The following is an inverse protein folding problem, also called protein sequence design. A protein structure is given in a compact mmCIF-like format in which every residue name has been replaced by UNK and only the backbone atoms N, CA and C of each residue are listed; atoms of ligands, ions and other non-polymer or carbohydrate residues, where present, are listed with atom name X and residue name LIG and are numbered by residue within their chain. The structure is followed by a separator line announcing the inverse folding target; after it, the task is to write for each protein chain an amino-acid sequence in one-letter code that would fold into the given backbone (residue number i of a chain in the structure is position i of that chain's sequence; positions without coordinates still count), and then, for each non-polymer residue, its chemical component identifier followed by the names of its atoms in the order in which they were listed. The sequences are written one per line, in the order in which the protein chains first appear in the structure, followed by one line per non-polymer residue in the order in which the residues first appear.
data_IF_014000544217
#
_entry.id   IF_014000544217
#
_cell.length_a   1.000
_cell.length_b   1.000
_cell.length_c   1.000
_cell.angle_alpha   90.00
_cell.angle_beta   90.00
_cell.angle_gamma   90.00
#
_symmetry.space_group_name_H-M   'P 1'
#
loop_
_entity.id
_entity.type
_entity.pdbx_description
1 polymer ?
#
# COMPACT_ATOMS: atom_id res chain seq x y z
N UNK A 1 4.90 6.12 -54.06
CA UNK A 1 4.60 5.01 -53.82
C UNK A 1 5.48 4.42 -52.58
N UNK A 2 5.30 5.14 -51.25
CA UNK A 2 6.43 4.82 -49.97
C UNK A 2 5.39 4.15 -49.15
N UNK A 3 5.42 2.33 -48.69
CA UNK A 3 4.76 2.16 -47.76
C UNK A 3 5.33 2.14 -46.29
N UNK A 4 4.86 2.60 -46.10
CA UNK A 4 4.86 2.55 -44.01
C UNK A 4 4.84 1.63 -43.70
N UNK A 5 5.50 0.94 -43.82
CA UNK A 5 5.56 -1.02 -42.65
C UNK A 5 5.39 -0.40 -41.30
N UNK A 6 3.96 -0.23 -40.89
CA UNK A 6 3.87 0.04 -39.53
C UNK A 6 4.52 -1.49 -38.39
N UNK A 7 5.34 -0.93 -37.94
CA UNK A 7 5.65 -2.07 -36.57
C UNK A 7 4.82 -1.77 -35.84
N UNK A 8 3.97 -2.51 -35.89
CA UNK A 8 3.37 -3.06 -34.89
C UNK A 8 3.68 -3.79 -34.07
N UNK A 9 4.62 -3.38 -33.01
CA UNK A 9 5.28 -4.06 -31.99
C UNK A 9 4.27 -4.87 -31.20
N UNK A 10 3.95 -6.01 -31.44
CA UNK A 10 3.04 -6.64 -30.02
C UNK A 10 3.83 -6.37 -29.22
N UNK A 11 3.32 -5.83 -27.78
CA UNK A 11 3.84 -5.51 -26.64
C UNK A 11 3.67 -6.98 -26.54
N UNK A 12 4.85 -7.24 -25.95
CA UNK A 12 5.27 -9.00 -25.63
C UNK A 12 4.57 -8.73 -24.16
N UNK A 13 3.55 -9.97 -24.30
CA UNK A 13 3.16 -10.06 -22.91
C UNK A 13 3.13 -10.63 -21.76
N UNK A 14 4.10 -9.28 -20.93
CA UNK A 14 4.88 -9.40 -19.63
C UNK A 14 4.36 -9.68 -18.55
N UNK A 15 4.50 -10.56 -17.91
CA UNK A 15 3.99 -10.62 -16.58
C UNK A 15 4.22 -9.89 -15.97
N UNK A 16 3.31 -9.50 -14.70
CA UNK A 16 3.38 -8.01 -14.16
C UNK A 16 3.32 -8.85 -12.88
N UNK A 17 4.60 -8.36 -11.71
CA UNK A 17 4.81 -8.43 -10.63
C UNK A 17 5.11 -7.52 -9.68
N UNK A 18 3.94 -7.95 -8.74
CA UNK A 18 3.63 -7.12 -7.62
C UNK A 18 3.85 -7.57 -5.87
N UNK A 19 4.53 -6.99 -5.35
CA UNK A 19 4.86 -6.86 -4.06
C UNK A 19 3.66 -6.07 -3.38
N UNK A 20 3.19 -6.61 -2.22
CA UNK A 20 1.89 -5.93 -1.23
C UNK A 20 2.32 -6.70 0.13
N UNK A 21 2.64 -5.72 0.98
CA UNK A 21 3.15 -5.35 2.28
C UNK A 21 1.62 -5.49 3.08
N UNK A 22 1.56 -5.80 3.80
CA UNK A 22 0.38 -5.97 5.01
C UNK A 22 -0.57 -6.49 4.24
N UNK A 23 -0.84 -7.42 3.53
CA UNK A 23 -1.18 -8.36 2.49
C UNK A 23 -2.02 -9.80 2.73
N UNK A 24 -2.05 -10.06 4.76
CA UNK A 24 -3.08 -10.69 4.73
C UNK A 24 -4.60 -10.68 5.29
N UNK A 25 -4.40 -8.92 5.70
CA UNK A 25 -5.94 -8.64 5.72
C UNK A 25 -6.47 -7.60 5.54
N UNK A 26 -7.39 -6.82 5.53
CA UNK A 26 -7.70 -5.43 4.66
C UNK A 26 -7.13 -5.05 3.54
N UNK A 27 -7.33 -3.76 3.89
CA UNK A 27 -6.58 -3.23 2.39
C UNK A 27 -5.58 -4.17 1.29
N UNK A 28 -4.33 -4.47 2.30
CA UNK A 28 -3.63 -5.96 1.54
C UNK A 28 -4.23 -6.61 0.92
N UNK A 29 -4.84 -7.14 1.60
CA UNK A 29 -5.37 -8.82 1.62
C UNK A 29 -6.33 -8.66 -0.08
N UNK A 30 -7.04 -7.13 0.29
CA UNK A 30 -7.74 -7.04 -1.09
C UNK A 30 -7.38 -6.47 -2.31
N UNK A 31 -6.22 -5.28 -1.66
CA UNK A 31 -5.26 -4.81 -2.92
C UNK A 31 -4.43 -6.65 -3.74
N UNK A 32 -4.20 -7.31 -2.77
CA UNK A 32 -3.29 -9.00 -3.58
C UNK A 32 -4.72 -9.59 -4.52
N UNK A 33 -5.97 -9.19 -4.12
CA UNK A 33 -6.84 -9.92 -4.77
C UNK A 33 -6.97 -8.91 -6.28
N UNK A 34 -7.59 -7.99 -5.83
CA UNK A 34 -7.77 -7.04 -7.14
C UNK A 34 -6.46 -6.94 -8.28
N UNK A 35 -5.19 -7.29 -7.73
CA UNK A 35 -4.21 -7.24 -9.23
C UNK A 35 -4.46 -8.67 -9.38
N UNK A 36 -4.59 -9.91 -8.88
CA UNK A 36 -5.11 -10.86 -9.21
C UNK A 36 -6.11 -11.53 -10.34
N UNK A 37 -7.08 -10.75 -10.18
CA UNK A 37 -8.43 -10.79 -10.60
C UNK A 37 -8.62 -9.82 -12.36
N UNK A 38 -7.84 -8.16 -11.66
CA UNK A 38 -7.71 -7.58 -13.52
C UNK A 38 -6.83 -7.98 -14.08
N UNK A 39 -5.89 -8.39 -13.66
CA UNK A 39 -4.59 -9.30 -14.92
C UNK A 39 -4.47 -10.62 -14.62
N UNK A 40 -4.94 -11.35 -15.20
CA UNK A 40 -4.78 -12.64 -15.51
C UNK A 40 -2.84 -13.27 -15.27
N UNK A 41 -2.18 -12.46 -15.93
CA UNK A 41 -1.06 -12.61 -15.48
C UNK A 41 0.23 -12.30 -14.73
N UNK A 42 -0.80 -11.19 -13.81
CA UNK A 42 -0.19 -11.11 -12.49
C UNK A 42 0.25 -11.71 -11.27
N UNK A 43 1.79 -11.58 -10.73
CA UNK A 43 2.20 -12.37 -10.22
C UNK A 43 2.44 -11.26 -8.60
N UNK A 44 1.79 -11.65 -7.60
CA UNK A 44 1.79 -10.99 -6.59
C UNK A 44 2.53 -12.10 -5.29
N UNK A 45 3.47 -11.22 -4.87
CA UNK A 45 3.82 -11.59 -3.69
C UNK A 45 3.40 -10.83 -2.60
N UNK A 46 2.39 -11.64 -1.55
CA UNK A 46 1.98 -11.02 -0.68
C UNK A 46 2.31 -11.10 0.77
N UNK A 47 3.22 -10.56 1.17
CA UNK A 47 4.01 -10.14 2.33
C UNK A 47 3.94 -9.50 3.78
N UNK A 48 3.59 -10.86 4.84
CA UNK A 48 3.09 -10.21 6.11
C UNK A 48 3.52 -11.13 7.38
N UNK A 49 3.47 -10.87 8.36
CA UNK A 49 4.30 -11.78 9.60
C UNK A 49 3.33 -12.92 10.15
N UNK A 50 2.23 -13.18 9.65
CA UNK A 50 1.13 -14.13 9.85
C UNK A 50 0.79 -14.89 8.54
N UNK A 51 1.24 -16.59 8.41
CA UNK A 51 1.25 -17.46 7.58
C UNK A 51 -0.28 -17.67 7.77
N UNK A 52 -1.13 -18.13 8.50
CA UNK A 52 -2.98 -18.31 8.05
C UNK A 52 -3.36 -17.19 7.19
N UNK A 53 -3.37 -15.83 7.96
CA UNK A 53 -4.09 -14.92 6.95
C UNK A 53 -3.78 -15.05 5.69
N UNK A 54 -1.94 -15.06 5.07
CA UNK A 54 -1.88 -15.02 4.14
C UNK A 54 -1.96 -16.12 3.09
N UNK A 55 -2.22 -17.43 3.59
CA UNK A 55 -2.76 -18.01 3.15
C UNK A 55 -3.73 -18.39 2.62
N UNK A 56 -4.65 -17.77 3.85
CA UNK A 56 -5.98 -17.20 3.01
C UNK A 56 -6.02 -16.09 2.17
N UNK A 57 -4.84 -15.30 2.04
CA UNK A 57 -5.15 -14.78 1.14
C UNK A 57 -4.67 -15.43 -0.33
N UNK A 58 -3.75 -16.41 -0.30
CA UNK A 58 -3.73 -16.76 -1.42
C UNK A 58 -4.60 -17.73 -2.08
N UNK A 59 -5.36 -18.27 -1.37
CA UNK A 59 -6.42 -18.87 -1.93
C UNK A 59 -7.44 -18.62 -2.68
N UNK A 60 -7.29 -17.25 -3.14
CA UNK A 60 -8.51 -16.47 -4.25
C UNK A 60 -7.89 -17.07 -5.39
N UNK A 61 -6.45 -17.11 -5.58
CA UNK A 61 -5.74 -17.21 -7.26
C UNK A 61 -4.51 -18.16 -6.63
N UNK A 62 -4.81 -19.11 -6.87
CA UNK A 62 -3.55 -20.11 -6.53
C UNK A 62 -2.67 -19.89 -7.47
N UNK A 63 -1.50 -20.25 -6.97
CA UNK A 63 -0.44 -20.26 -7.63
C UNK A 63 0.17 -18.77 -8.25
N UNK A 64 -1.28 -17.36 -8.21
CA UNK A 64 -0.57 -16.36 -9.22
C UNK A 64 -0.22 -15.38 -7.88
N UNK A 65 -1.24 -15.95 -6.38
CA UNK A 65 -0.96 -14.84 -5.19
C UNK A 65 -0.36 -15.85 -4.31
N UNK A 66 1.41 -15.54 -3.93
CA UNK A 66 2.34 -16.20 -3.54
C UNK A 66 2.46 -16.24 -2.01
N UNK A 67 1.92 -16.51 -0.76
CA UNK A 67 2.52 -15.87 0.39
C UNK A 67 3.76 -15.85 0.46
N UNK A 68 4.47 -14.92 1.47
CA UNK A 68 5.84 -14.42 2.22
C UNK A 68 6.14 -14.01 3.33
N UNK A 69 5.80 -14.50 4.29
CA UNK A 69 6.47 -14.83 5.92
C UNK A 69 7.52 -13.65 6.37
N UNK A 70 7.26 -12.64 5.98
CA UNK A 70 8.50 -12.00 6.54
C UNK A 70 7.85 -10.88 7.43
N UNK A 71 8.92 -9.84 8.40
CA UNK A 71 8.38 -8.58 8.77
C UNK A 71 9.54 -7.34 8.34
N UNK A 72 8.68 -6.56 7.75
CA UNK A 72 8.73 -5.39 6.74
C UNK A 72 10.23 -4.38 7.75
N UNK A 73 10.12 -4.72 9.09
CA UNK A 73 11.30 -4.09 10.02
C UNK A 73 12.49 -4.74 10.51
N UNK A 74 12.46 -6.05 10.38
CA UNK A 74 13.86 -6.78 10.22
C UNK A 74 14.37 -6.08 9.44
N UNK A 75 15.97 -6.12 9.96
CA UNK A 75 17.23 -5.66 9.48
C UNK A 75 17.11 -6.19 7.90
N UNK A 76 17.25 -7.48 7.62
CA UNK A 76 17.18 -8.05 6.05
C UNK A 76 15.67 -7.87 5.66
N UNK A 77 14.77 -7.68 6.12
CA UNK A 77 13.26 -7.76 5.53
C UNK A 77 12.93 -7.32 4.51
N UNK A 78 13.47 -5.94 4.46
CA UNK A 78 13.50 -5.20 2.99
C UNK A 78 14.40 -6.20 1.75
N UNK A 79 15.43 -6.76 2.22
CA UNK A 79 16.15 -6.84 1.17
C UNK A 79 15.95 -8.18 0.70
N UNK A 80 15.54 -8.89 1.60
CA UNK A 80 15.08 -10.36 1.48
C UNK A 80 13.54 -10.59 0.83
N UNK A 81 12.40 -9.46 1.15
CA UNK A 81 11.39 -9.55 0.05
C UNK A 81 11.71 -9.15 -1.24
N UNK A 82 12.56 -8.74 -1.59
CA UNK A 82 12.34 -8.18 -2.97
C UNK A 82 13.79 -9.45 -3.60
N UNK A 83 14.35 -9.79 -2.95
CA UNK A 83 15.23 -11.06 -3.44
C UNK A 83 14.07 -12.37 -3.63
N UNK A 84 13.01 -12.70 -2.78
CA UNK A 84 12.34 -13.81 -2.97
C UNK A 84 10.96 -12.69 -4.57
N UNK A 85 11.21 -12.00 -4.91
CA UNK A 85 10.36 -11.45 -5.72
C UNK A 85 10.95 -11.49 -6.58
N UNK A 86 12.32 -11.50 -6.63
CA UNK A 86 13.09 -11.59 -8.27
C UNK A 86 13.71 -13.15 -8.57
N UNK A 87 13.81 -13.52 -7.34
CA UNK A 87 13.89 -15.23 -6.97
C UNK A 87 13.16 -15.79 -8.11
N UNK A 88 11.74 -15.66 -7.29
CA UNK A 88 10.73 -16.10 -8.09
C UNK A 88 9.89 -16.02 -9.40
N UNK A 89 9.96 -14.79 -9.34
CA UNK A 89 9.22 -14.01 -10.62
C UNK A 89 10.21 -13.56 -11.89
N UNK A 90 11.67 -13.14 -11.11
CA UNK A 90 12.97 -12.65 -12.40
C UNK A 90 12.48 -10.94 -12.69
N UNK A 91 11.61 -10.17 -11.64
CA UNK A 91 11.15 -8.94 -11.86
C UNK A 91 10.62 -8.50 -10.90
N UNK A 92 10.22 -6.84 -10.36
CA UNK A 92 9.25 -6.32 -10.06
C UNK A 92 8.91 -5.11 -10.81
N UNK A 93 7.79 -4.86 -10.65
CA UNK A 93 6.91 -3.64 -11.60
C UNK A 93 5.68 -3.33 -10.46
N UNK A 94 5.89 -3.20 -9.17
CA UNK A 94 4.39 -2.88 -8.51
C UNK A 94 5.13 -2.87 -7.24
N UNK A 95 5.38 -1.93 -6.37
CA UNK A 95 5.24 -2.40 -4.58
C UNK A 95 4.19 -1.14 -3.82
N UNK A 96 3.62 -2.40 -3.61
CA UNK A 96 2.49 -1.89 -2.39
C UNK A 96 2.86 -1.49 -0.66
N UNK A 97 3.56 0.11 -0.71
CA UNK A 97 3.68 -0.49 0.71
C UNK A 97 2.35 -0.30 1.76
N UNK A 98 2.16 -0.90 1.66
CA UNK A 98 0.15 -0.97 2.23
C UNK A 98 0.71 -1.26 4.13
N UNK A 99 1.72 -2.41 4.52
CA UNK A 99 1.75 -2.41 5.75
C UNK A 99 1.75 -1.07 6.68
N UNK A 100 1.16 -1.63 8.16
CA UNK A 100 1.28 -0.18 9.12
C UNK A 100 0.17 -0.48 10.32
N UNK A 101 0.59 0.41 11.41
CA UNK A 101 0.06 -0.27 12.92
C UNK A 101 -0.85 1.07 12.60
N UNK A 102 -1.72 1.56 13.35
CA UNK A 102 -2.34 2.23 14.23
C UNK A 102 -3.02 2.33 15.32
N UNK A 103 -1.85 2.58 16.78
CA UNK A 103 -2.40 2.31 18.08
C UNK A 103 -2.73 3.48 18.66
N UNK A 104 -3.93 3.26 19.03
CA UNK A 104 -5.00 4.71 19.78
C UNK A 104 -3.64 4.90 21.06
N UNK A 105 -3.20 6.26 20.84
CA UNK A 105 -2.65 6.48 21.97
C UNK A 105 -3.15 8.35 21.55
N UNK A 106 -3.18 9.07 22.83
CA UNK A 106 -2.94 10.35 23.40
C UNK A 106 -1.87 11.39 23.65
N UNK A 107 -1.66 12.87 23.68
CA UNK A 107 -0.83 13.04 24.13
C UNK A 107 -0.52 12.87 25.89
N UNK A 108 0.78 12.20 26.21
CA UNK A 108 0.76 12.23 27.51
C UNK A 108 0.81 10.61 27.75
N UNK A 109 0.32 9.89 26.92
CA UNK A 109 0.24 8.48 27.29
C UNK A 109 1.47 7.42 26.06
N UNK A 110 1.75 8.37 25.23
CA UNK A 110 2.99 7.84 24.68
C UNK A 110 4.25 7.31 25.39
N UNK A 111 5.02 6.12 24.89
CA UNK A 111 6.10 5.52 25.54
C UNK A 111 7.48 5.66 24.28
N UNK A 112 8.31 5.93 24.82
CA UNK A 112 9.72 5.57 23.39
C UNK A 112 9.63 4.64 22.95
N UNK A 113 9.05 3.09 23.23
CA UNK A 113 8.82 1.73 22.75
C UNK A 113 8.16 1.91 21.66
N UNK A 114 7.10 2.56 21.61
CA UNK A 114 5.77 2.63 21.27
C UNK A 114 5.74 3.48 20.22
N UNK A 115 5.71 4.81 20.19
CA UNK A 115 6.42 5.70 18.77
C UNK A 115 7.59 5.13 17.88
N UNK A 116 8.53 4.34 18.29
CA UNK A 116 9.73 3.54 17.82
C UNK A 116 9.05 2.96 16.63
N UNK A 117 8.33 1.82 17.65
CA UNK A 117 7.87 0.64 16.73
C UNK A 117 6.67 0.98 15.67
N UNK A 118 6.08 2.43 15.91
CA UNK A 118 4.81 2.72 14.84
C UNK A 118 6.11 3.29 13.57
N UNK A 119 7.03 4.00 14.26
CA UNK A 119 7.70 4.94 13.06
C UNK A 119 8.61 4.06 12.19
N UNK A 120 9.44 3.08 12.93
CA UNK A 120 9.60 1.84 11.94
C UNK A 120 8.99 0.86 11.14
N UNK A 121 7.69 0.48 11.64
CA UNK A 121 6.55 0.28 11.01
C UNK A 121 5.99 1.27 9.68
N UNK A 122 5.71 2.25 10.06
CA UNK A 122 4.63 2.84 9.16
C UNK A 122 5.83 4.07 7.96
N UNK A 123 6.74 3.98 8.59
CA UNK A 123 7.91 5.49 7.63
C UNK A 123 9.59 5.13 7.46
N UNK A 124 9.88 4.28 8.33
CA UNK A 124 11.86 3.43 7.82
C UNK A 124 11.33 2.23 7.15
N UNK A 125 10.25 1.09 7.40
CA UNK A 125 10.34 0.18 6.46
C UNK A 125 10.04 0.51 5.20
N UNK A 126 9.09 1.14 4.87
CA UNK A 126 8.77 1.77 3.58
C UNK A 126 10.02 2.70 2.55
N UNK A 127 10.61 3.22 3.46
CA UNK A 127 12.53 3.99 2.99
C UNK A 127 12.95 2.53 2.44
N UNK A 128 13.15 1.77 3.52
CA UNK A 128 14.35 0.56 3.53
C UNK A 128 13.81 -0.13 1.73
N UNK A 129 12.52 -0.88 2.84
CA UNK A 129 12.09 -1.48 1.48
C UNK A 129 12.16 -0.85 0.00
N UNK A 130 11.57 -0.15 -0.42
CA UNK A 130 11.21 0.93 -1.60
C UNK A 130 13.17 1.14 -2.06
N UNK A 131 13.82 1.68 -1.06
CA UNK A 131 15.42 1.66 -1.55
C UNK A 131 15.77 0.24 -1.75
N UNK A 132 15.37 -0.90 -1.01
CA UNK A 132 16.16 -2.10 -1.71
C UNK A 132 15.69 -2.75 -3.15
N UNK A 133 14.62 -2.15 -3.53
CA UNK A 133 13.52 -2.49 -4.82
C UNK A 133 13.90 -1.56 -5.79
N UNK A 134 14.72 -0.67 -5.55
CA UNK A 134 14.96 0.73 -6.83
C UNK A 134 15.53 -0.01 -7.99
N UNK A 135 16.64 -1.17 -7.72
CA UNK A 135 17.09 -1.77 -9.13
C UNK A 135 16.21 -2.34 -9.97
N UNK A 136 15.50 -3.52 -9.22
CA UNK A 136 14.39 -4.07 -10.36
C UNK A 136 13.21 -3.09 -10.28
N UNK A 137 12.62 -2.07 -10.17
CA UNK A 137 12.05 -0.69 -10.47
C UNK A 137 12.54 0.02 -11.30
N UNK A 138 13.64 0.22 -11.58
CA UNK A 138 14.45 1.05 -12.25
C UNK A 138 14.42 0.31 -13.39
N UNK A 139 14.69 -0.96 -13.97
CA UNK A 139 14.57 -2.26 -15.23
C UNK A 139 13.06 -2.51 -15.45
N UNK A 140 11.82 -2.03 -14.50
CA UNK A 140 10.55 -2.38 -14.98
C UNK A 140 10.49 -1.01 -15.52
N UNK A 141 10.95 0.10 -15.06
CA UNK A 141 10.04 1.47 -15.60
C UNK A 141 8.57 0.94 -14.44
N UNK A 142 9.00 0.72 -13.24
CA UNK A 142 8.12 0.60 -12.24
C UNK A 142 7.45 1.30 -11.55
N UNK A 143 6.18 0.97 -10.74
CA UNK A 143 5.49 2.33 -9.62
C UNK A 143 5.76 1.66 -8.49
N UNK A 144 5.79 2.73 -7.29
CA UNK A 144 5.58 2.68 -6.03
C UNK A 144 4.73 3.32 -5.66
N UNK A 145 3.25 2.39 -4.87
CA UNK A 145 2.26 2.49 -4.20
C UNK A 145 2.14 2.65 -2.86
N UNK A 146 2.18 3.57 -2.11
CA UNK A 146 1.88 4.51 -0.87
C UNK A 146 0.84 4.14 -0.12
N UNK A 147 0.39 3.19 0.85
CA UNK A 147 -0.70 3.06 1.71
C UNK A 147 -0.58 4.22 2.78
N UNK A 148 -0.82 5.53 2.68
CA UNK A 148 -1.21 6.63 3.43
C UNK A 148 -2.42 6.60 4.49
N UNK A 149 -2.87 7.61 4.80
CA UNK A 149 -4.43 8.18 5.56
C UNK A 149 -5.15 9.39 5.42
N UNK A 150 -6.33 9.22 4.94
CA UNK A 150 -6.82 11.04 5.01
C UNK A 150 -6.79 11.60 6.38
N UNK A 151 -6.44 10.97 7.54
CA UNK A 151 -6.45 11.03 9.04
C UNK A 151 -4.79 12.37 8.81
N UNK A 152 -3.98 12.13 8.72
CA UNK A 152 -2.97 13.21 8.13
C UNK A 152 -3.45 14.33 7.32
N UNK A 153 -4.63 14.50 6.83
CA UNK A 153 -4.92 15.72 6.08
C UNK A 153 -5.44 16.78 6.86
N UNK A 154 -5.98 16.42 8.29
CA UNK A 154 -6.56 17.32 9.06
C UNK A 154 -6.30 16.75 10.81
N UNK A 155 -6.60 17.71 11.81
CA UNK A 155 -6.26 17.09 13.11
C UNK A 155 -7.38 16.41 13.64
N UNK A 156 -6.91 15.13 13.95
CA UNK A 156 -7.63 13.95 14.53
C UNK A 156 -6.99 13.55 15.93
N UNK A 157 -7.81 13.63 16.74
CA UNK A 157 -7.49 13.48 18.24
C UNK A 157 -7.04 11.99 18.92
N UNK A 158 -6.50 11.72 19.41
CA UNK A 158 -5.74 10.26 19.82
C UNK A 158 -5.41 9.28 18.32
N UNK A 159 -4.77 10.15 17.53
CA UNK A 159 -3.83 9.39 16.60
C UNK A 159 -2.69 10.59 15.99
N UNK A 160 -2.30 11.25 17.03
CA UNK A 160 -0.94 12.71 16.59
C UNK A 160 0.18 11.71 15.93
N UNK A 161 1.09 10.82 16.65
CA UNK A 161 1.89 9.69 15.86
C UNK A 161 1.81 9.41 14.93
N UNK A 162 0.46 9.01 14.73
CA UNK A 162 0.19 8.08 13.97
C UNK A 162 -0.26 8.79 12.18
N UNK A 163 -0.55 9.94 12.75
CA UNK A 163 -0.84 10.95 11.37
C UNK A 163 0.23 11.40 11.07
N UNK A 164 1.14 11.96 11.51
CA UNK A 164 2.60 12.53 11.57
C UNK A 164 3.21 11.86 10.88
N UNK A 165 3.42 10.14 11.18
CA UNK A 165 3.92 8.80 10.60
C UNK A 165 3.58 8.82 8.69
N UNK A 166 2.29 9.08 8.78
CA UNK A 166 1.32 9.31 7.08
C UNK A 166 1.70 10.68 6.44
N UNK A 167 1.61 11.66 6.93
CA UNK A 167 2.08 12.60 6.78
C UNK A 167 3.11 12.79 5.92
N UNK A 168 4.65 12.23 6.58
CA UNK A 168 5.49 11.85 6.25
C UNK A 168 5.80 10.94 4.96
N UNK A 169 5.02 9.70 5.05
CA UNK A 169 4.62 9.15 3.73
C UNK A 169 4.08 9.76 2.40
N UNK A 170 3.31 11.13 2.96
CA UNK A 170 2.90 12.32 1.77
C UNK A 170 3.97 12.80 1.32
N UNK A 171 4.55 13.25 1.91
CA UNK A 171 5.96 13.94 1.61
C UNK A 171 6.94 13.17 0.86
N UNK A 172 6.84 11.87 1.28
CA UNK A 172 8.16 10.64 0.99
C UNK A 172 7.51 10.65 -0.95
N UNK A 173 6.25 10.59 -1.03
CA UNK A 173 5.39 9.92 -2.15
C UNK A 173 5.77 11.13 -2.94
N UNK A 174 5.88 12.57 -2.98
CA UNK A 174 5.87 13.43 -3.57
C UNK A 174 7.46 13.66 -3.67
N UNK A 175 8.32 13.78 -2.96
CA UNK A 175 10.02 13.78 -3.01
C UNK A 175 10.28 12.72 -3.80
N UNK A 176 9.72 11.65 -3.71
CA UNK A 176 10.14 10.17 -4.48
C UNK A 176 9.76 10.25 -6.00
N UNK A 177 8.80 11.05 -6.51
CA UNK A 177 8.14 10.99 -7.38
C UNK A 177 8.83 11.83 -8.65
N UNK A 178 9.58 13.33 -7.69
CA UNK A 178 10.75 13.82 -8.27
C UNK A 178 12.10 13.06 -8.29
N UNK A 179 12.88 12.69 -7.67
CA UNK A 179 13.59 11.82 -7.31
C UNK A 179 14.00 10.66 -8.29
N UNK A 180 12.85 10.05 -8.48
CA UNK A 180 12.63 8.49 -9.26
C UNK A 180 12.50 9.01 -10.83
N UNK A 181 11.84 9.87 -10.99
CA UNK A 181 10.87 10.14 -12.61
C UNK A 181 12.48 9.88 -13.60
N UNK A 182 13.43 10.27 -13.83
CA UNK A 182 14.46 9.93 -14.02
C UNK A 182 15.05 8.84 -14.80
N UNK A 183 14.56 7.73 -13.45
CA UNK A 183 14.49 6.20 -13.86
C UNK A 183 13.64 6.05 -14.35
N UNK A 184 12.46 6.45 -14.53
CA UNK A 184 10.63 6.07 -15.12
C UNK A 184 9.92 5.22 -14.22
N UNK A 185 9.99 5.40 -12.85
CA UNK A 185 9.71 5.20 -11.84
C UNK A 185 8.56 6.35 -11.45
N UNK A 186 7.18 5.39 -11.29
CA UNK A 186 6.23 6.60 -10.53
C UNK A 186 5.96 6.33 -9.57
N UNK A 187 5.59 7.50 -8.22
CA UNK A 187 5.38 7.49 -6.92
C UNK A 187 4.09 7.51 -6.92
N UNK A 188 3.10 7.25 -6.21
CA UNK A 188 2.17 7.50 -6.27
C UNK A 188 1.23 7.09 -4.74
N UNK A 189 0.54 8.18 -3.94
CA UNK A 189 -0.23 6.87 -2.32
C UNK A 189 -1.36 6.91 -2.99
N UNK A 190 -2.55 6.28 -2.01
CA UNK A 190 -3.72 6.26 -1.68
C UNK A 190 -3.74 7.09 -0.33
N UNK A 191 -5.09 7.59 -0.12
CA UNK A 191 -5.16 8.00 1.32
C UNK A 191 -6.20 7.17 1.53
N UNK A 192 -6.69 6.56 2.32
CA UNK A 192 -7.77 5.59 3.03
C UNK A 192 -8.35 6.89 3.70
N UNK A 193 -9.87 6.27 3.58
CA UNK A 193 -10.78 7.17 5.45
C UNK A 193 -11.09 6.19 6.30
N UNK A 194 -12.22 6.50 6.48
CA UNK A 194 -13.10 5.21 7.25
C UNK A 194 -13.20 3.88 6.43
N UNK A 195 -12.25 2.84 6.43
CA UNK A 195 -12.53 1.83 6.05
C UNK A 195 -13.03 0.63 6.62
N UNK A 196 -13.86 -0.36 6.38
CA UNK A 196 -14.13 -1.42 6.87
C UNK A 196 -12.94 -2.71 7.06
N UNK A 197 -11.99 -2.54 8.28
CA UNK A 197 -10.52 -3.45 8.13
C UNK A 197 -10.51 -3.48 9.28
N UNK A 198 -9.65 -4.78 10.04
CA UNK A 198 -9.30 -5.32 11.32
C UNK A 198 -7.93 -4.56 11.88
N UNK A 199 -7.93 -3.26 11.73
CA UNK A 199 -6.50 -2.35 11.91
C UNK A 199 -7.38 -1.56 13.01
N UNK A 200 -7.87 -1.86 13.67
CA UNK A 200 -8.91 -0.69 15.20
C UNK A 200 -8.21 -2.15 16.15
N UNK A 201 -8.64 -3.59 15.92
CA UNK A 201 -9.14 -5.10 16.35
C UNK A 201 -7.62 -5.25 16.94
N UNK A 202 -6.47 -4.87 15.83
CA UNK A 202 -5.19 -5.12 15.54
C UNK A 202 -4.44 -4.02 16.87
N UNK A 203 -5.01 -2.90 16.64
CA UNK A 203 -4.57 -2.02 17.66
C UNK A 203 -5.38 -2.12 19.45
N UNK A 204 -5.49 -2.96 19.58
CA UNK A 204 -6.48 -3.59 20.81
C UNK A 204 -7.40 -3.14 21.26
N UNK A 205 -8.55 -1.84 20.73
CA UNK A 205 -9.49 -1.24 20.70
C UNK A 205 -10.64 -2.41 21.06
N UNK A 206 -11.23 -2.24 22.33
CA UNK A 206 -12.48 -2.83 22.69
C UNK A 206 -13.31 -2.68 21.88
N UNK A 207 -14.64 -3.75 22.23
CA UNK A 207 -15.88 -3.32 21.09
C UNK A 207 -16.40 -2.41 21.31
N UNK A 208 -16.78 -1.64 22.54
CA UNK A 208 -16.94 -0.44 23.15
C UNK A 208 -16.75 0.65 22.04
N UNK A 209 -15.59 1.04 22.09
CA UNK A 209 -14.47 2.09 21.83
C UNK A 209 -14.70 1.92 20.30
N UNK A 210 -14.63 0.96 19.62
CA UNK A 210 -14.53 0.42 18.22
C UNK A 210 -16.56 1.16 17.90
N UNK A 211 -17.24 0.84 18.47
CA UNK A 211 -18.98 0.99 18.07
C UNK A 211 -18.80 2.83 18.16
N UNK A 212 -18.16 3.64 19.29
CA UNK A 212 -17.98 5.04 19.02
C UNK A 212 -16.98 5.66 18.06
N UNK A 213 -15.83 5.01 18.06
CA UNK A 213 -15.49 4.90 16.89
C UNK A 213 -15.67 5.13 15.34
N UNK A 214 -17.04 4.10 15.41
CA UNK A 214 -17.69 3.67 14.29
C UNK A 214 -19.06 5.04 13.92
N UNK A 215 -19.46 5.35 14.79
CA UNK A 215 -20.33 6.59 14.68
C UNK A 215 -20.12 7.54 14.48
N UNK A 216 -18.64 7.87 15.16
CA UNK A 216 -18.05 9.24 15.02
C UNK A 216 -17.82 9.21 13.27
N UNK A 217 -17.22 8.13 12.93
CA UNK A 217 -16.41 7.99 11.37
C UNK A 217 -17.89 8.46 10.27
N UNK A 218 -18.88 7.65 10.86
CA UNK A 218 -20.13 7.89 9.72
C UNK A 218 -20.45 9.12 9.64
N UNK A 219 -20.69 9.93 11.26
CA UNK A 219 -21.03 11.40 11.21
C UNK A 219 -20.11 12.02 10.56
N UNK A 220 -18.40 11.81 9.85
CA UNK A 220 -17.68 12.43 9.80
C UNK A 220 -17.25 12.20 8.09
N UNK A 221 -18.23 11.35 7.86
CA UNK A 221 -18.33 10.82 6.28
C UNK A 221 -19.28 11.41 5.17
N UNK A 222 -19.26 12.44 4.39
CA UNK A 222 -20.67 13.07 3.70
C UNK A 222 -20.77 12.35 2.90
N UNK A 223 -20.65 10.60 2.47
CA UNK A 223 -21.29 10.04 1.80
C UNK A 223 -21.99 8.94 2.72
N UNK A 224 -21.93 9.05 4.29
CA UNK A 224 -23.02 8.74 5.29
C UNK A 224 -22.15 7.09 5.41
N UNK A 225 -21.15 6.31 4.82
CA UNK A 225 -21.26 5.05 5.23
C UNK A 225 -19.44 4.95 5.22
N UNK A 226 -19.36 3.81 5.68
CA UNK A 226 -17.56 3.26 6.19
C UNK A 226 -17.30 2.34 4.75
N UNK A 227 -16.12 2.83 4.29
CA UNK A 227 -15.62 2.31 2.80
C UNK A 227 -15.12 0.74 2.94
N UNK A 228 -15.33 0.09 2.14
CA UNK A 228 -15.14 -1.10 1.71
C UNK A 228 -13.45 -1.30 1.19
N UNK A 229 -12.60 -2.53 1.79
CA UNK A 229 -11.52 -2.44 1.47
C UNK A 229 -11.14 -2.58 -0.22
N UNK A 230 -11.99 -3.25 -1.14
CA UNK A 230 -11.96 -3.07 -2.29
C UNK A 230 -12.32 -2.18 -3.03
N UNK A 231 -12.97 -0.59 -2.50
CA UNK A 231 -12.54 0.53 -3.21
C UNK A 231 -11.31 0.99 -3.18
N UNK A 232 -10.42 0.83 -1.82
CA UNK A 232 -9.12 1.32 -2.12
C UNK A 232 -8.66 0.45 -2.61
N UNK A 233 -8.44 -0.75 -2.93
CA UNK A 233 -7.68 -1.98 -3.60
C UNK A 233 -7.93 -1.10 -5.18
N UNK A 234 -9.29 -0.90 -5.47
CA UNK A 234 -9.25 -0.43 -6.82
C UNK A 234 -8.91 1.39 -7.24
N UNK A 235 -8.39 1.86 -6.39
CA UNK A 235 -7.52 3.16 -6.03
C UNK A 235 -6.42 2.59 -6.73
N UNK A 236 -5.48 1.73 -5.32
CA UNK A 236 -4.23 1.25 -6.12
C UNK A 236 -3.59 0.31 -6.94
N UNK A 237 -5.18 -0.15 -7.54
CA UNK A 237 -5.04 -1.17 -9.22
C UNK A 237 -4.77 0.21 -9.98
N UNK A 238 -5.59 1.14 -10.28
CA UNK A 238 -5.79 1.99 -10.98
C UNK A 238 -4.42 2.85 -11.39
N UNK A 239 -4.28 3.72 -10.30
CA UNK A 239 -2.82 4.71 -10.11
C UNK A 239 -1.52 3.88 -10.58
N UNK A 240 -2.22 2.02 -10.28
CA UNK A 240 -0.73 1.22 -10.83
C UNK A 240 -0.67 0.89 -12.26
N UNK A 241 -1.69 1.06 -12.76
CA UNK A 241 -1.96 0.98 -14.05
C UNK A 241 -0.64 1.26 -15.32
N UNK A 242 -0.76 0.64 -16.44
CA UNK A 242 -0.30 1.56 -17.19
C UNK A 242 -0.64 2.74 -17.89
N UNK A 243 -1.99 2.79 -17.71
CA UNK A 243 -2.69 3.90 -18.33
C UNK A 243 -2.62 5.36 -17.36
N UNK A 244 -2.08 4.81 -16.36
CA UNK A 244 -1.73 6.24 -14.95
C UNK A 244 -0.01 6.42 -15.59
N UNK A 245 -0.11 6.45 -16.57
CA UNK A 245 1.89 6.56 -17.22
C UNK A 245 2.14 8.01 -16.75
N UNK A 246 0.99 8.73 -16.46
CA UNK A 246 1.61 10.55 -16.73
C UNK A 246 0.69 10.73 -15.16
N UNK A 247 0.95 9.81 -14.08
CA UNK A 247 0.32 10.02 -12.78
C UNK A 247 1.37 9.64 -11.62
N UNK A 248 1.96 11.00 -11.65
CA UNK A 248 3.22 10.55 -10.59
C UNK A 248 2.84 11.68 -9.21
N UNK A 249 3.77 11.27 -7.70
CA UNK A 249 3.40 12.21 -6.90
C UNK A 249 1.57 12.50 -6.14
N UNK A 250 0.82 12.12 -6.81
CA UNK A 250 -0.24 12.20 -5.97
C UNK A 250 -0.77 11.54 -4.72
N UNK A 251 -1.27 12.03 -3.83
CA UNK A 251 -1.72 11.39 -2.86
C UNK A 251 -3.28 11.48 -3.36
N UNK A 252 -4.04 10.26 -3.16
CA UNK A 252 -5.19 10.44 -3.53
C UNK A 252 -6.42 9.45 -2.68
N UNK A 253 -7.20 10.50 -2.24
CA UNK A 253 -8.26 10.22 -1.36
C UNK A 253 -9.38 9.00 -1.53
N UNK A 254 -9.06 8.15 -0.88
CA UNK A 254 -10.37 7.40 -0.77
C UNK A 254 -11.19 7.43 0.64
N UNK A 255 -12.13 8.29 0.52
CA UNK A 255 -12.24 8.83 2.02
C UNK A 255 -13.98 9.16 2.14
N UNK A 256 -15.16 8.68 0.86
CA UNK A 256 -15.83 9.33 1.31
C UNK A 256 -16.06 10.86 1.73
N UNK A 257 -15.44 11.72 1.31
CA UNK A 257 -15.28 13.10 0.86
C UNK A 257 -15.07 13.69 2.80
N UNK A 258 -14.18 12.60 3.63
CA UNK A 258 -14.10 13.20 4.83
C UNK A 258 -13.08 14.11 4.66
N UNK A 259 -12.49 14.62 3.85
CA UNK A 259 -10.88 15.97 3.93
C UNK A 259 -11.67 17.03 3.66
N UNK A 260 -12.82 17.15 2.86
CA UNK A 260 -13.31 18.32 2.57
C UNK A 260 -15.03 18.48 3.18
N UNK A 261 -15.10 17.83 3.98
CA UNK A 261 -16.63 18.06 4.33
C UNK A 261 -16.48 18.61 6.25
#
# INVERSE_FOLDING_TARGET
MNGTTGTDGAVAERVRVVVVTGAGTGIGRATAWAFAEQDPRARVLAVGRRAEPLAGTAERAPGRIVPLVADITAPDGPAGIVGAALERFGRLDVLVNNAGIAPHATLGSYTPEGVAALLATNLTAPVLLTQAALPALTDSRGVVVNVSTAVGLRGWPANSVYAASKAAVDTLTRSWAVELAPRGIRVVAVAPGAIETPIAEHAGIGPERRAELRAWQLAHTPLGRIGEAAEVAWAVTQLAAPQASFVTGVVFPVDGGAVVG
#
